data_IF_721000909244
#
_entry.id   IF_721000909244
#
_cell.length_a   1.000
_cell.length_b   1.000
_cell.length_c   1.000
_cell.angle_alpha   90.00
_cell.angle_beta   90.00
_cell.angle_gamma   90.00
#
_symmetry.space_group_name_H-M   'P 1'
#
loop_
_entity.id
_entity.type
_entity.pdbx_description
1 polymer ?
#
# COMPACT_ATOMS: atom_id res chain seq x y z
N UNK A 1 -2.27 10.39 -3.44
CA UNK A 1 -2.34 9.30 -3.19
C UNK A 1 -0.79 8.63 -2.25
N UNK A 2 -1.84 7.62 -1.08
CA UNK A 2 -0.39 7.13 -0.18
C UNK A 2 -0.35 5.92 -0.39
N UNK A 3 1.16 5.25 -0.44
CA UNK A 3 0.70 3.62 -0.18
C UNK A 3 1.57 3.08 0.87
N UNK A 4 0.79 1.94 1.54
CA UNK A 4 1.33 1.41 2.24
C UNK A 4 1.37 -0.47 2.01
N UNK A 5 2.74 -1.25 2.89
CA UNK A 5 3.15 -2.23 2.41
C UNK A 5 3.13 -3.42 3.63
N UNK A 6 2.58 -4.05 4.20
CA UNK A 6 2.72 -4.75 4.85
C UNK A 6 3.70 -5.94 4.31
N UNK A 7 4.31 -6.50 5.51
CA UNK A 7 5.44 -7.52 5.45
C UNK A 7 5.19 -8.71 6.50
N UNK A 8 5.39 -10.42 6.34
CA UNK A 8 5.41 -11.41 6.78
C UNK A 8 6.37 -11.20 7.78
N UNK A 9 7.22 -12.25 8.40
CA UNK A 9 7.56 -12.50 9.49
C UNK A 9 9.28 -12.93 8.64
N UNK A 10 8.95 -13.08 7.11
CA UNK A 10 10.11 -12.87 6.13
C UNK A 10 10.40 -12.03 5.53
N UNK A 11 10.07 -10.89 5.89
CA UNK A 11 10.19 -9.88 5.14
C UNK A 11 9.71 -9.99 3.66
N UNK A 12 8.77 -10.57 3.33
CA UNK A 12 8.31 -10.58 2.34
C UNK A 12 7.23 -10.31 1.95
N UNK A 13 6.44 -9.23 1.37
CA UNK A 13 5.35 -8.73 0.65
C UNK A 13 3.99 -8.88 0.89
N UNK A 14 3.09 -9.14 1.77
CA UNK A 14 2.22 -9.51 1.98
C UNK A 14 0.78 -8.51 1.73
N UNK A 15 0.31 -7.59 2.20
CA UNK A 15 -0.83 -6.89 2.06
C UNK A 15 -0.57 -5.70 1.38
N UNK A 16 -1.09 -4.59 0.21
CA UNK A 16 -0.79 -3.35 -0.22
C UNK A 16 -2.25 -2.87 0.35
N UNK A 17 -2.45 -1.65 0.64
CA UNK A 17 -3.20 -0.95 0.69
C UNK A 17 -2.95 0.64 -0.09
N UNK A 18 -3.72 1.28 -1.09
CA UNK A 18 -3.45 2.52 -1.91
C UNK A 18 -4.57 3.16 -1.45
N UNK A 19 -4.18 4.15 -1.38
CA UNK A 19 -5.55 5.75 -1.22
C UNK A 19 -5.27 6.52 -1.78
N UNK A 20 -5.94 7.05 -2.27
CA UNK A 20 -6.17 8.82 -3.02
C UNK A 20 -5.98 9.67 -1.91
N UNK A 21 -5.86 10.48 -1.72
CA UNK A 21 -5.53 11.48 -0.35
C UNK A 21 -5.77 13.14 -1.11
N UNK A 22 -6.35 14.00 -0.06
CA UNK A 22 -6.16 15.10 -0.64
C UNK A 22 -4.47 15.86 -0.65
N UNK A 23 -3.88 15.55 0.07
CA UNK A 23 -2.21 16.12 0.03
C UNK A 23 -1.49 14.93 1.13
N UNK A 24 -0.57 15.27 1.07
CA UNK A 24 0.43 14.19 1.72
C UNK A 24 0.95 14.93 3.37
N UNK A 25 -0.11 16.04 3.52
CA UNK A 25 0.28 16.72 5.15
C UNK A 25 -0.34 15.71 5.95
N UNK A 26 0.56 15.83 7.29
CA UNK A 26 0.75 15.15 8.50
C UNK A 26 -0.48 15.28 9.29
N UNK A 27 -1.45 15.59 8.66
CA UNK A 27 -2.98 15.55 9.09
C UNK A 27 -3.82 14.36 8.73
N UNK A 28 -3.17 14.30 7.17
CA UNK A 28 -4.01 13.58 6.51
C UNK A 28 -3.02 12.05 6.57
N UNK A 29 -1.62 12.16 6.68
CA UNK A 29 -0.50 10.81 7.01
C UNK A 29 -1.46 10.09 8.11
N UNK A 30 -1.70 10.78 9.18
CA UNK A 30 -1.77 10.36 10.16
C UNK A 30 -3.01 9.72 10.65
N UNK A 31 -4.11 10.19 9.54
CA UNK A 31 -5.36 9.58 9.35
C UNK A 31 -5.36 8.20 8.39
N UNK A 32 -4.63 8.50 7.62
CA UNK A 32 -4.48 6.86 6.70
C UNK A 32 -3.99 5.88 7.72
N UNK A 33 -2.96 6.53 8.15
CA UNK A 33 -2.34 5.62 9.34
C UNK A 33 -3.11 4.91 10.04
N UNK A 34 -4.20 5.70 11.02
CA UNK A 34 -4.64 5.02 11.87
C UNK A 34 -6.45 4.48 11.91
N UNK A 35 -6.71 4.60 10.23
CA UNK A 35 -7.52 3.62 9.22
C UNK A 35 -7.37 2.68 9.17
N UNK A 36 -5.72 2.61 8.48
CA UNK A 36 -5.63 1.20 7.91
C UNK A 36 -4.31 0.11 8.57
N UNK A 37 -3.80 0.95 9.89
CA UNK A 37 -2.64 0.16 10.13
C UNK A 37 -2.69 0.09 11.77
N UNK A 38 -3.00 -0.99 11.98
CA UNK A 38 -2.87 -1.20 13.69
C UNK A 38 -1.97 -0.72 14.45
N UNK A 39 -2.24 0.43 15.34
CA UNK A 39 -1.31 0.87 16.50
C UNK A 39 -0.35 -0.26 16.86
N UNK A 40 0.63 0.37 17.53
CA UNK A 40 1.94 -0.69 17.28
C UNK A 40 2.64 -1.30 16.48
N UNK A 41 2.25 -1.23 15.34
CA UNK A 41 2.56 -2.21 14.24
C UNK A 41 4.28 -0.88 14.14
N UNK A 42 5.36 -1.56 13.41
CA UNK A 42 6.55 -1.00 12.95
C UNK A 42 6.48 -0.54 11.51
N UNK A 43 6.70 1.16 11.58
CA UNK A 43 6.55 1.52 9.96
C UNK A 43 8.13 2.00 9.23
N UNK A 44 8.44 1.18 8.30
CA UNK A 44 9.31 2.16 7.51
C UNK A 44 9.07 3.14 6.70
N UNK A 45 9.49 4.07 6.38
CA UNK A 45 9.16 5.29 5.12
C UNK A 45 10.46 5.75 4.91
N UNK A 46 10.42 6.97 4.41
CA UNK A 46 11.04 7.99 3.28
C UNK A 46 11.50 8.51 4.73
N UNK A 47 12.39 9.69 4.84
CA UNK A 47 12.59 10.71 5.65
C UNK A 47 11.65 11.84 5.62
N UNK A 48 10.65 11.96 4.67
CA UNK A 48 9.35 12.97 4.72
C UNK A 48 8.76 13.50 5.81
N UNK A 49 9.22 14.97 6.23
CA UNK A 49 8.33 15.96 7.42
C UNK A 49 7.09 15.25 7.82
N UNK A 50 6.18 15.00 6.98
CA UNK A 50 4.82 14.98 7.00
C UNK A 50 4.94 13.40 7.68
N UNK A 51 5.49 12.97 8.00
CA UNK A 51 5.49 11.04 8.10
C UNK A 51 6.12 11.45 9.56
N UNK A 52 6.93 12.13 10.21
CA UNK A 52 7.67 12.26 11.56
C UNK A 52 6.27 12.40 12.86
N UNK A 53 6.08 13.54 12.79
CA UNK A 53 5.21 14.20 14.18
C UNK A 53 4.11 12.76 14.52
N UNK A 54 2.79 12.60 12.73
CA UNK A 54 1.93 12.21 13.09
C UNK A 54 2.14 10.32 13.35
N UNK A 55 2.81 9.97 13.10
CA UNK A 55 3.45 8.45 12.72
C UNK A 55 4.05 8.07 14.81
N UNK A 56 4.68 9.21 14.95
CA UNK A 56 5.55 8.96 16.16
C UNK A 56 4.82 8.56 17.38
N UNK A 57 3.09 9.02 17.42
CA UNK A 57 2.94 8.72 18.75
C UNK A 57 1.88 7.41 19.15
N UNK A 58 1.56 6.82 17.95
CA UNK A 58 0.79 5.27 17.77
C UNK A 58 1.47 4.36 17.22
N UNK A 59 2.99 4.15 16.85
CA UNK A 59 3.39 3.33 15.61
C UNK A 59 5.23 3.68 16.17
N UNK A 60 5.75 2.36 16.12
CA UNK A 60 7.32 2.70 16.03
C UNK A 60 7.64 3.22 14.31
N UNK A 61 7.91 4.47 14.23
CA UNK A 61 8.32 4.86 13.09
C UNK A 61 9.96 4.70 12.81
N UNK A 62 10.40 3.73 11.99
CA UNK A 62 11.73 4.07 11.27
C UNK A 62 11.63 4.55 10.17
N UNK A 63 12.37 5.71 10.08
CA UNK A 63 12.48 6.49 8.60
C UNK A 63 13.71 6.84 8.63
N UNK A 64 14.38 6.59 7.15
CA UNK A 64 15.78 6.95 6.50
C UNK A 64 15.91 7.76 5.39
N UNK A 65 16.90 8.54 4.92
CA UNK A 65 17.11 8.96 3.69
C UNK A 65 16.58 7.74 2.70
N UNK A 66 16.32 8.17 1.94
CA UNK A 66 16.23 7.02 0.54
C UNK A 66 17.83 6.82 0.06
N UNK A 67 18.20 5.89 -0.24
CA UNK A 67 19.25 4.89 -1.05
C UNK A 67 19.31 4.13 -1.61
N UNK A 68 19.54 4.03 -2.96
CA UNK A 68 19.09 3.09 -3.73
C UNK A 68 19.81 1.78 -3.80
N UNK A 69 21.15 2.00 -3.38
CA UNK A 69 22.01 1.08 -2.80
C UNK A 69 22.02 0.31 -1.67
N UNK A 70 20.90 0.58 -0.99
CA UNK A 70 20.88 0.05 0.79
C UNK A 70 19.46 -0.77 0.95
N UNK A 71 18.94 -1.35 -0.43
CA UNK A 71 18.04 -1.70 -0.86
C UNK A 71 16.60 -1.36 0.30
N UNK A 72 16.95 0.00 0.98
CA UNK A 72 16.11 0.50 1.60
C UNK A 72 14.61 0.28 0.85
N UNK A 73 13.14 -0.30 1.44
CA UNK A 73 11.98 0.20 0.67
C UNK A 73 12.07 -0.41 -0.52
N UNK A 74 12.81 -1.60 -1.11
CA UNK A 74 13.00 -2.48 -2.29
C UNK A 74 11.31 -3.28 -2.67
N UNK A 75 11.05 -3.56 -1.61
CA UNK A 75 9.59 -4.32 -2.16
C UNK A 75 8.32 -3.20 -2.23
N UNK A 76 8.59 -1.70 -1.49
CA UNK A 76 7.55 -0.84 -1.66
C UNK A 76 7.82 -0.28 -3.42
N UNK A 77 8.86 0.03 -3.20
CA UNK A 77 9.59 0.39 -4.84
C UNK A 77 9.23 -0.65 -5.93
N UNK A 78 9.31 -1.70 -5.81
CA UNK A 78 8.41 -3.10 -6.73
C UNK A 78 7.28 -3.07 -6.55
N UNK A 79 6.25 -2.66 -5.75
CA UNK A 79 5.07 -2.82 -5.64
C UNK A 79 4.58 -1.50 -7.01
N UNK A 80 5.30 -0.57 -6.68
CA UNK A 80 4.97 0.73 -6.95
C UNK A 80 4.94 0.96 -8.82
N UNK A 81 6.24 0.09 -9.25
CA UNK A 81 6.14 -0.09 -10.41
C UNK A 81 5.63 -1.00 -11.10
N UNK A 82 5.25 -2.02 -10.68
CA UNK A 82 4.22 -2.87 -10.94
C UNK A 82 3.06 -2.13 -11.12
N UNK A 83 2.57 -1.45 -10.04
CA UNK A 83 1.35 -0.61 -10.05
C UNK A 83 0.99 0.29 -11.77
N UNK A 84 2.19 0.83 -11.77
CA UNK A 84 2.60 1.70 -12.92
C UNK A 84 2.58 0.98 -14.06
N UNK A 85 3.58 -0.08 -14.23
CA UNK A 85 3.42 -1.07 -14.98
C UNK A 85 1.92 -2.07 -15.76
N UNK A 86 0.92 -1.80 -14.46
CA UNK A 86 -0.39 -2.21 -15.29
C UNK A 86 -1.37 -1.19 -15.34
N UNK A 87 -1.31 -0.24 -14.85
CA UNK A 87 -1.77 0.94 -15.04
C UNK A 87 -1.93 1.62 -17.40
N UNK A 88 -0.15 1.06 -17.34
CA UNK A 88 0.05 2.04 -18.62
C UNK A 88 0.00 0.43 -19.62
N UNK A 89 -0.10 -1.13 -19.54
CA UNK A 89 -0.38 -1.95 -19.79
C UNK A 89 -1.93 -2.10 -20.48
N UNK A 90 -2.75 -2.21 -19.13
CA UNK A 90 -3.99 -2.76 -19.24
C UNK A 90 -4.90 -1.97 -19.64
N UNK A 91 -4.80 -0.72 -19.42
CA UNK A 91 -6.33 0.30 -19.99
C UNK A 91 -5.18 1.55 -20.76
N UNK A 92 -6.29 1.60 -21.43
CA UNK A 92 -6.32 2.56 -23.41
C UNK A 92 -6.62 3.76 -22.71
N UNK A 93 -5.85 4.57 -21.81
CA UNK A 93 -6.77 5.88 -21.48
C UNK A 93 -6.13 5.95 -19.99
N UNK A 94 -5.31 6.09 -19.93
CA UNK A 94 -4.43 7.04 -18.64
C UNK A 94 -5.42 8.36 -17.46
N UNK A 95 -6.50 8.12 -18.04
CA UNK A 95 -7.23 9.51 -17.15
C UNK A 95 -7.34 9.44 -16.06
N UNK A 96 -6.46 10.49 -15.22
CA UNK A 96 -6.11 10.67 -13.84
C UNK A 96 -7.66 10.62 -13.23
N UNK A 97 -9.04 10.65 -13.79
CA UNK A 97 -10.08 10.43 -13.19
C UNK A 97 -10.06 8.63 -12.58
N UNK A 98 -9.73 7.95 -12.81
CA UNK A 98 -10.10 6.28 -12.30
C UNK A 98 -8.99 6.05 -11.46
N UNK A 99 -7.79 6.70 -11.17
CA UNK A 99 -6.31 6.86 -10.18
C UNK A 99 -7.28 5.86 -9.01
N UNK A 100 -8.15 6.30 -8.44
CA UNK A 100 -8.65 5.87 -7.16
C UNK A 100 -9.13 3.99 -7.87
N UNK A 101 -10.04 3.83 -8.72
CA UNK A 101 -10.79 2.52 -8.63
C UNK A 101 -9.19 1.78 -9.61
N UNK A 102 -8.08 2.14 -10.39
CA UNK A 102 -7.35 1.45 -11.05
C UNK A 102 -6.28 0.90 -9.53
N UNK A 103 -6.06 1.66 -8.75
CA UNK A 103 -5.38 1.44 -6.88
C UNK A 103 -6.15 -0.04 -6.50
N UNK A 104 -7.16 0.47 -6.15
CA UNK A 104 -8.52 -0.08 -6.07
C UNK A 104 -8.67 -1.52 -6.57
N UNK A 105 -8.40 -1.80 -7.59
CA UNK A 105 -8.06 -3.02 -8.30
C UNK A 105 -7.35 -3.97 -8.42
N UNK A 106 -6.12 -2.43 -8.18
CA UNK A 106 -4.59 -3.47 -7.77
C UNK A 106 -4.60 -4.06 -6.34
N UNK A 107 -5.19 -3.15 -5.49
CA UNK A 107 -4.89 -3.95 -3.81
C UNK A 107 -5.57 -5.10 -3.91
N UNK A 108 -6.97 -4.82 -4.56
CA UNK A 108 -7.81 -6.68 -4.60
C UNK A 108 -7.14 -7.53 -5.22
N UNK A 109 -6.19 -7.38 -6.49
CA UNK A 109 -5.59 -8.11 -6.80
C UNK A 109 -4.58 -9.05 -6.31
N UNK A 110 -3.77 -8.05 -5.83
CA UNK A 110 -2.21 -8.03 -5.31
C UNK A 110 -2.44 -9.21 -3.61
N UNK A 111 -3.69 -8.51 -3.11
CA UNK A 111 -4.18 -9.19 -1.73
C UNK A 111 -4.96 -10.60 -1.55
N UNK A 112 -5.06 -10.83 -2.86
CA UNK A 112 -5.62 -12.47 -3.24
C UNK A 112 -4.68 -13.17 -4.24
N UNK A 113 -3.87 -12.61 -4.11
CA UNK A 113 -2.78 -13.50 -5.39
C UNK A 113 -2.18 -14.65 -4.58
N UNK A 114 -2.65 -14.92 -3.12
CA UNK A 114 -2.14 -16.25 -2.11
C UNK A 114 -3.44 -16.72 -2.61
N UNK A 115 -4.44 -16.78 -2.58
CA UNK A 115 -5.52 -17.79 -2.41
C UNK A 115 -5.53 -18.67 -3.14
N UNK A 116 -4.81 -18.90 -4.31
CA UNK A 116 -4.93 -19.96 -5.60
C UNK A 116 -6.87 -20.57 -5.03
N UNK A 117 -7.01 -21.97 -5.20
CA UNK A 117 -8.45 -22.39 -5.36
C UNK A 117 -9.09 -22.31 -4.40
N UNK A 118 -8.90 -21.88 -3.21
CA UNK A 118 -9.62 -21.00 -2.62
C UNK A 118 -10.77 -19.94 -2.83
N UNK A 119 -10.19 -18.93 -3.92
CA UNK A 119 -10.56 -18.46 -4.68
C UNK A 119 -12.13 -18.53 -5.02
N UNK A 120 -12.44 -20.04 -6.00
CA UNK A 120 -13.91 -20.32 -6.16
C UNK A 120 -14.74 -20.22 -5.13
N UNK A 121 -14.44 -20.81 -3.95
CA UNK A 121 -14.93 -21.13 -2.84
C UNK A 121 -15.48 -19.97 -2.16
N UNK A 122 -14.76 -19.13 -1.98
CA UNK A 122 -15.09 -17.43 -1.16
C UNK A 122 -15.69 -16.93 -2.35
N UNK A 123 -16.20 -16.91 -3.70
CA UNK A 123 -17.17 -16.64 -4.48
C UNK A 123 -18.51 -17.76 -4.42
N UNK A 124 -18.35 -18.33 -4.34
CA UNK A 124 -19.57 -19.34 -4.21
C UNK A 124 -19.87 -18.63 -2.94
N UNK A 125 -19.36 -18.29 -1.83
CA UNK A 125 -19.96 -18.21 -0.05
C UNK A 125 -20.72 -16.83 -0.57
N UNK A 126 -19.80 -16.10 -1.63
CA UNK A 126 -19.99 -14.60 -1.38
C UNK A 126 -21.54 -14.49 -2.49
N UNK A 127 -22.25 -15.52 -3.24
CA UNK A 127 -23.16 -15.81 -3.89
C UNK A 127 -24.39 -16.23 -2.84
N UNK A 128 -24.15 -16.89 -1.94
CA UNK A 128 -25.36 -17.53 -1.13
C UNK A 128 -25.51 -16.71 -0.46
N UNK A 129 -25.29 -15.93 0.20
CA UNK A 129 -25.16 -14.24 1.22
C UNK A 129 -26.03 -13.25 0.81
#
# INVERSE_FOLDING_TARGET
MIVALSKNAAGNPEYVKMSDVPNLKGITVGRFARDNIRAGSKIKSDNARSYKKPLAQKYFHVFETYDPTSGQLNWMHKVISNFKAIIMGTYHGNEKIHTALYAAEYCYKFNRRKLGNSAYLRLLAALVQ
#
